data_IF_140843123411
#
_entry.id   IF_140843123411
#
_cell.length_a   1.000
_cell.length_b   1.000
_cell.length_c   1.000
_cell.angle_alpha   90.00
_cell.angle_beta   90.00
_cell.angle_gamma   90.00
#
_symmetry.space_group_name_H-M   'P 1'
#
loop_
_entity.id
_entity.type
_entity.pdbx_description
1 polymer ?
#
# COMPACT_ATOMS: atom_id res chain seq x y z
N UNK A 1 -10.28 -6.32 29.60
CA UNK A 1 -9.70 -6.78 30.61
C UNK A 1 -9.31 -8.34 29.91
N UNK A 2 -7.09 -8.23 29.72
CA UNK A 2 -7.16 -9.25 28.68
C UNK A 2 -6.88 -10.17 29.13
N UNK A 3 -7.55 -11.69 28.86
CA UNK A 3 -7.92 -12.49 29.34
C UNK A 3 -6.42 -13.55 29.80
N UNK A 4 -5.32 -13.00 28.86
CA UNK A 4 -4.39 -14.19 29.15
C UNK A 4 -3.11 -13.53 30.43
N UNK A 5 -3.70 -11.89 31.04
CA UNK A 5 -3.13 -10.86 32.50
C UNK A 5 -3.92 -11.92 33.03
N UNK A 6 -5.51 -11.94 33.08
CA UNK A 6 -5.92 -12.06 34.22
C UNK A 6 -5.15 -12.70 35.94
N UNK A 7 -4.37 -13.22 35.66
CA UNK A 7 -3.54 -14.01 36.82
C UNK A 7 -2.60 -13.10 37.16
N UNK A 8 -2.05 -12.05 36.22
CA UNK A 8 -1.07 -10.88 36.63
C UNK A 8 -1.81 -10.22 37.73
N UNK A 9 -2.91 -9.90 37.92
CA UNK A 9 -3.72 -9.36 38.72
C UNK A 9 -3.64 -7.35 38.18
N UNK A 10 -2.90 -6.45 39.21
CA UNK A 10 -2.89 -5.00 39.21
C UNK A 10 -1.67 -5.07 37.92
N UNK A 11 -0.90 -5.44 37.63
CA UNK A 11 0.20 -4.79 36.52
C UNK A 11 -0.65 -5.00 34.95
N UNK A 12 -1.90 -5.35 34.96
CA UNK A 12 -2.57 -5.22 33.39
C UNK A 12 -3.49 -3.38 33.72
N UNK A 13 -3.50 -2.84 34.93
CA UNK A 13 -4.41 -2.15 35.18
C UNK A 13 -3.52 -0.89 35.15
N UNK A 14 -2.18 -1.13 35.99
CA UNK A 14 -0.82 0.25 36.38
C UNK A 14 -0.35 0.17 34.98
N UNK A 15 -0.07 -0.56 34.02
CA UNK A 15 0.37 -0.72 32.92
C UNK A 15 0.06 0.70 31.68
N UNK A 16 0.70 1.36 31.27
CA UNK A 16 0.52 2.44 30.15
C UNK A 16 -0.06 2.10 28.75
N UNK A 17 1.11 1.00 28.47
CA UNK A 17 0.91 0.14 27.54
C UNK A 17 1.41 -1.37 27.38
N UNK A 18 0.47 -2.10 26.88
CA UNK A 18 0.44 -3.22 27.18
C UNK A 18 0.91 -4.24 25.80
N UNK A 19 1.97 -5.11 25.27
CA UNK A 19 2.36 -5.28 24.13
C UNK A 19 2.73 -6.81 24.17
N UNK A 20 1.69 -8.15 23.27
CA UNK A 20 2.05 -9.10 22.95
C UNK A 20 2.77 -9.41 21.85
N UNK A 21 3.82 -10.44 21.99
CA UNK A 21 4.48 -10.62 20.83
C UNK A 21 3.95 -12.34 20.37
N UNK A 22 3.62 -12.38 19.03
CA UNK A 22 2.98 -13.58 18.42
C UNK A 22 4.17 -13.65 17.08
N UNK A 23 4.08 -15.04 17.20
CA UNK A 23 5.13 -15.99 16.10
C UNK A 23 4.80 -16.82 15.54
N UNK A 24 3.80 -16.88 14.34
CA UNK A 24 3.30 -18.24 13.79
C UNK A 24 4.09 -19.32 13.01
N UNK A 25 4.88 -19.11 13.08
CA UNK A 25 6.11 -20.09 13.08
C UNK A 25 6.39 -20.91 14.12
N UNK A 26 6.25 -20.16 15.68
CA UNK A 26 6.67 -21.14 16.60
C UNK A 26 5.79 -22.07 17.05
N UNK A 27 4.33 -21.17 16.49
CA UNK A 27 3.19 -22.39 16.63
C UNK A 27 2.76 -23.46 15.63
N UNK A 28 4.22 -23.55 14.54
CA UNK A 28 3.97 -24.39 13.20
C UNK A 28 3.25 -23.68 12.38
N UNK A 29 2.90 -22.66 12.36
CA UNK A 29 1.78 -21.62 11.09
C UNK A 29 2.93 -20.98 10.33
N UNK A 30 2.60 -21.50 9.54
CA UNK A 30 4.08 -21.03 8.21
C UNK A 30 3.05 -20.39 6.73
N UNK A 31 2.06 -20.52 6.63
CA UNK A 31 1.06 -19.55 5.86
C UNK A 31 -0.24 -19.31 6.17
N UNK A 32 -0.54 -18.06 5.88
CA UNK A 32 -1.82 -17.08 6.20
C UNK A 32 -2.65 -17.68 5.13
N UNK A 33 -3.97 -17.08 5.55
CA UNK A 33 -4.98 -17.73 4.73
C UNK A 33 -5.19 -17.35 3.31
N UNK A 34 -3.94 -16.63 2.62
CA UNK A 34 -3.75 -16.05 1.50
C UNK A 34 -2.48 -16.77 0.96
N UNK A 35 -1.96 -17.89 1.40
CA UNK A 35 -1.19 -18.41 1.40
C UNK A 35 0.65 -17.49 1.11
N UNK A 36 0.51 -16.85 1.72
CA UNK A 36 1.48 -16.24 1.89
C UNK A 36 2.64 -16.33 2.83
N UNK A 37 3.61 -16.39 3.11
CA UNK A 37 4.30 -17.14 3.72
C UNK A 37 4.68 -16.19 5.19
N UNK A 38 4.36 -16.58 6.41
CA UNK A 38 4.99 -16.45 7.80
C UNK A 38 5.99 -16.95 8.28
N UNK A 39 6.95 -17.40 7.83
CA UNK A 39 8.35 -17.68 8.02
C UNK A 39 8.94 -16.22 8.57
N UNK A 40 9.76 -16.55 9.73
CA UNK A 40 10.57 -14.99 10.16
C UNK A 40 9.58 -14.17 10.02
N UNK A 41 8.20 -14.42 10.24
CA UNK A 41 7.59 -13.20 11.26
C UNK A 41 7.19 -12.73 12.08
N UNK A 42 6.65 -11.83 12.66
CA UNK A 42 6.34 -11.44 14.06
C UNK A 42 5.62 -10.39 13.80
N UNK A 43 4.64 -10.50 15.34
CA UNK A 43 3.07 -9.62 15.02
C UNK A 43 3.56 -9.01 16.78
N UNK A 44 3.68 -7.74 16.69
CA UNK A 44 3.34 -7.03 18.02
C UNK A 44 2.22 -6.27 18.17
N UNK A 45 1.56 -6.78 19.16
CA UNK A 45 0.03 -6.48 19.35
C UNK A 45 0.25 -5.51 20.08
N UNK A 46 -0.20 -4.17 19.81
CA UNK A 46 -0.31 -3.23 21.06
C UNK A 46 -2.13 -3.63 21.81
N UNK A 47 -2.45 -4.35 22.57
CA UNK A 47 -3.20 -4.47 23.55
C UNK A 47 -3.47 -3.67 24.29
N UNK A 48 -2.88 -2.80 24.83
CA UNK A 48 -3.46 -1.73 25.90
C UNK A 48 -2.56 -0.23 25.34
N UNK A 49 -3.16 0.69 24.96
CA UNK A 49 -2.20 1.98 24.87
C UNK A 49 -3.48 3.34 25.56
N UNK A 50 -2.59 3.54 26.70
CA UNK A 50 -3.72 4.61 27.24
C UNK A 50 -3.38 6.01 26.74
N UNK A 51 -2.40 6.59 25.65
CA UNK A 51 -2.56 7.79 25.31
C UNK A 51 -2.64 7.88 24.12
N UNK A 52 -2.95 6.93 23.81
CA UNK A 52 -2.74 6.29 22.02
C UNK A 52 -3.95 5.24 21.51
N UNK A 53 -3.57 5.24 19.69
CA UNK A 53 -4.42 3.98 19.69
C UNK A 53 -3.77 2.48 19.75
N UNK A 54 -5.01 1.46 19.78
CA UNK A 54 -4.23 0.01 19.79
C UNK A 54 -4.12 -0.53 18.03
N UNK A 55 -2.83 -1.38 17.96
CA UNK A 55 -3.05 -2.05 16.83
C UNK A 55 -2.15 -2.94 16.27
N UNK A 56 -1.78 -3.51 15.38
CA UNK A 56 -0.98 -4.68 15.00
C UNK A 56 0.46 -4.41 13.92
N UNK A 57 1.38 -4.40 14.79
CA UNK A 57 2.90 -4.18 13.68
C UNK A 57 3.53 -5.91 13.37
N UNK A 58 3.76 -5.51 11.91
CA UNK A 58 4.73 -6.78 11.67
C UNK A 58 5.96 -6.55 11.45
N UNK A 59 6.71 -7.24 12.13
CA UNK A 59 8.24 -6.98 12.15
C UNK A 59 8.65 -8.76 11.52
N UNK A 60 10.30 -8.40 11.00
CA UNK A 60 11.00 -9.88 10.57
C UNK A 60 11.39 -10.20 12.03
N UNK A 61 11.70 -11.35 12.59
CA UNK A 61 12.06 -11.84 13.60
C UNK A 61 13.66 -13.32 13.30
N UNK A 62 14.50 -12.73 13.54
CA UNK A 62 16.05 -13.42 13.52
C UNK A 62 16.01 -14.25 14.36
N UNK A 63 16.04 -15.89 14.71
CA UNK A 63 15.84 -16.73 15.63
C UNK A 63 17.47 -16.48 16.13
N UNK A 64 18.38 -16.37 15.21
CA UNK A 64 19.89 -16.88 15.00
C UNK A 64 20.72 -15.69 16.30
N UNK A 65 19.77 -14.29 15.73
CA UNK A 65 20.34 -13.06 16.59
C UNK A 65 19.60 -13.00 17.73
N UNK A 66 18.52 -13.29 17.76
CA UNK A 66 17.02 -13.02 18.73
C UNK A 66 16.74 -11.49 18.38
N UNK A 67 16.74 -11.24 17.43
CA UNK A 67 16.36 -9.86 16.59
C UNK A 67 15.18 -9.81 16.06
N UNK A 68 14.39 -8.62 16.24
CA UNK A 68 13.63 -7.96 15.36
C UNK A 68 13.94 -7.02 14.77
N UNK A 69 13.63 -6.88 13.39
CA UNK A 69 14.05 -5.99 12.16
C UNK A 69 12.87 -5.72 11.70
N UNK A 70 12.78 -4.17 10.83
CA UNK A 70 11.87 -3.47 10.16
C UNK A 70 11.81 -4.65 9.28
N UNK A 71 10.16 -4.54 8.54
CA UNK A 71 10.16 -4.97 7.17
C UNK A 71 10.56 -3.78 6.27
N UNK A 72 11.69 -3.85 5.63
CA UNK A 72 12.06 -2.72 4.78
C UNK A 72 11.16 -3.42 3.78
N UNK A 73 10.66 -2.24 2.75
CA UNK A 73 9.06 -2.56 1.76
C UNK A 73 9.47 -2.80 0.27
N UNK A 74 10.29 -4.07 0.51
CA UNK A 74 10.77 -4.56 -1.05
C UNK A 74 9.88 -5.79 -1.25
N UNK A 75 9.16 -6.28 -0.69
CA UNK A 75 8.12 -7.26 -0.81
C UNK A 75 7.15 -7.81 0.18
N UNK A 76 6.74 -7.02 1.61
CA UNK A 76 5.90 -7.80 2.17
C UNK A 76 5.02 -6.61 2.33
N UNK A 77 3.96 -6.18 1.07
CA UNK A 77 2.99 -4.54 1.34
C UNK A 77 1.93 -5.24 2.08
N UNK A 78 1.88 -4.99 3.56
CA UNK A 78 1.29 -4.87 4.77
C UNK A 78 1.46 -4.45 6.07
N UNK A 79 1.75 -2.96 6.37
CA UNK A 79 2.29 -2.25 7.08
C UNK A 79 1.86 -0.97 7.20
N UNK A 80 1.04 -0.47 7.59
CA UNK A 80 0.36 1.13 8.06
C UNK A 80 0.31 1.97 6.62
N UNK A 81 -1.00 2.56 6.09
CA UNK A 81 -1.12 3.21 5.40
C UNK A 81 -0.03 4.22 4.96
N UNK A 82 0.52 3.54 4.29
CA UNK A 82 1.84 3.89 3.32
C UNK A 82 1.46 5.11 2.35
N UNK A 83 -0.06 5.15 1.92
CA UNK A 83 -0.67 5.56 0.75
C UNK A 83 -0.55 7.05 0.73
N UNK A 84 -0.04 7.72 1.59
CA UNK A 84 0.23 9.02 1.53
C UNK A 84 1.76 9.51 1.70
N UNK A 85 2.65 9.05 2.01
CA UNK A 85 4.23 9.21 1.89
C UNK A 85 4.84 8.55 0.74
N UNK A 86 4.65 7.98 -0.23
CA UNK A 86 5.26 7.82 -1.56
C UNK A 86 4.68 8.48 -2.51
N UNK A 87 5.05 10.02 -2.75
CA UNK A 87 5.46 10.58 -4.14
C UNK A 87 5.17 11.75 -3.59
N UNK A 88 6.58 13.07 -4.04
CA UNK A 88 6.81 13.87 -3.79
C UNK A 88 5.72 14.57 -5.35
N UNK A 89 4.97 14.87 -4.73
CA UNK A 89 4.02 15.94 -6.27
C UNK A 89 4.65 17.39 -6.37
N UNK A 90 5.56 17.71 -7.34
CA UNK A 90 6.17 19.08 -8.03
C UNK A 90 5.04 19.82 -8.72
N UNK A 91 3.68 19.99 -7.95
CA UNK A 91 3.14 20.96 -8.57
C UNK A 91 3.82 22.24 -9.32
N UNK A 92 3.86 22.22 -10.75
CA UNK A 92 4.92 23.84 -11.26
C UNK A 92 3.87 24.89 -11.21
N UNK A 93 3.70 26.10 -10.53
CA UNK A 93 3.64 27.51 -10.49
C UNK A 93 2.84 28.14 -11.86
N UNK A 94 1.47 28.19 -11.59
CA UNK A 94 0.67 28.62 -13.20
C UNK A 94 1.37 29.99 -13.06
N UNK A 95 2.39 30.54 -13.50
CA UNK A 95 3.03 31.82 -13.51
C UNK A 95 3.90 32.02 -14.92
N UNK A 96 3.69 31.23 -15.74
CA UNK A 96 4.27 31.22 -17.12
C UNK A 96 3.37 31.14 -17.96
N UNK A 97 2.03 31.90 -17.63
CA UNK A 97 0.71 32.60 -19.05
C UNK A 97 1.24 34.19 -19.15
N UNK A 98 1.86 34.17 -20.02
CA UNK A 98 2.84 35.63 -20.34
C UNK A 98 3.15 35.37 -22.14
N UNK A 99 2.11 35.66 -22.86
CA UNK A 99 2.81 36.19 -24.13
C UNK A 99 3.83 35.57 -25.49
N UNK A 100 3.85 34.62 -25.93
CA UNK A 100 4.62 34.92 -27.40
C UNK A 100 3.42 34.61 -28.62
N UNK A 101 2.39 35.76 -28.65
CA UNK A 101 1.46 35.78 -30.22
C UNK A 101 2.25 36.85 -31.17
N UNK A 102 3.37 36.21 -31.95
CA UNK A 102 3.82 36.77 -33.45
C UNK A 102 3.98 35.64 -34.01
N UNK A 103 4.20 35.30 -35.46
CA UNK A 103 3.69 35.87 -36.57
C UNK A 103 2.82 34.68 -37.52
N UNK A 104 2.54 35.05 -38.53
CA UNK A 104 1.43 34.63 -39.15
C UNK A 104 2.51 33.72 -40.12
N UNK A 105 2.03 32.75 -40.75
CA UNK A 105 1.75 32.90 -42.50
C UNK A 105 0.88 31.75 -42.66
N UNK A 106 -0.05 32.51 -44.18
CA UNK A 106 -1.23 32.11 -44.43
C UNK A 106 -1.63 31.05 -45.75
N UNK A 107 -2.53 30.28 -45.71
CA UNK A 107 -3.08 29.84 -47.24
C UNK A 107 -4.20 28.89 -47.39
N UNK A 108 -5.95 29.28 -47.85
CA UNK A 108 -5.63 28.27 -48.68
C UNK A 108 -7.09 27.56 -48.75
N UNK A 109 -8.52 27.48 -48.59
CA UNK A 109 -9.54 26.76 -47.93
C UNK A 109 -10.08 25.58 -49.56
N UNK A 110 -10.91 25.21 -49.35
CA UNK A 110 -11.49 23.91 -49.11
C UNK A 110 -11.87 22.36 -50.40
N UNK A 111 -12.32 22.06 -49.89
CA UNK A 111 -13.19 20.70 -50.83
C UNK A 111 -12.58 19.67 -51.79
N UNK A 112 -12.91 18.37 -50.59
CA UNK A 112 -13.36 17.19 -51.52
C UNK A 112 -14.04 16.69 -50.85
N UNK A 113 -15.02 16.23 -50.76
CA UNK A 113 -16.30 15.38 -50.46
C UNK A 113 -17.04 15.10 -51.65
N UNK A 114 -16.56 13.65 -52.51
CA UNK A 114 -17.61 13.36 -53.75
C UNK A 114 -17.24 11.56 -53.52
N UNK A 115 -18.16 11.14 -53.05
CA UNK A 115 -19.07 9.70 -54.33
C UNK A 115 -17.90 8.67 -53.98
N UNK A 116 -18.69 7.19 -54.16
CA UNK A 116 -19.85 6.49 -54.25
C UNK A 116 -19.71 5.85 -55.02
N UNK A 117 -20.06 4.20 -54.49
CA UNK A 117 -19.66 3.02 -55.62
C UNK A 117 -19.41 1.58 -54.54
N UNK A 118 -19.88 0.88 -53.98
CA UNK A 118 -21.18 -0.05 -54.42
C UNK A 118 -21.16 -1.41 -54.91
N UNK A 119 -20.52 -2.19 -54.05
CA UNK A 119 -21.22 -3.59 -54.91
C UNK A 119 -21.40 -4.47 -53.48
N UNK A 120 -22.49 -5.02 -53.63
CA UNK A 120 -23.36 -6.23 -52.98
C UNK A 120 -22.91 -7.67 -53.53
N UNK A 121 -22.78 -8.12 -52.52
CA UNK A 121 -23.07 -9.65 -53.38
C UNK A 121 -21.77 -10.60 -54.04
N UNK A 122 -21.63 -11.62 -54.11
CA UNK A 122 -21.78 -12.95 -54.07
C UNK A 122 -21.49 -14.35 -52.85
N UNK A 123 -21.97 -14.96 -52.91
CA UNK A 123 -21.57 -16.66 -52.25
C UNK A 123 -21.31 -17.12 -53.38
N UNK A 124 -20.30 -18.21 -52.73
CA UNK A 124 -20.04 -19.60 -53.05
C UNK A 124 -18.56 -20.41 -52.74
N UNK A 125 -18.07 -21.49 -51.87
CA UNK A 125 -18.29 -22.76 -51.68
C UNK A 125 -18.54 -23.54 -50.67
#
# INVERSE_FOLDING_TARGET
QLSDLRESGAIEQDADMVLFIHRPEYYKIFEDEQGNSLIGLAEIIVAKHRNGATGEVRLKFRPEAIRFEDITDNGFGGGFGASDFASPVTLGSRMNSGDAASKAQEAGAPSNLGLGRGFERDADF
#
